data_IF_435475685890
#
_entry.id   IF_435475685890
#
_cell.length_a   1.000
_cell.length_b   1.000
_cell.length_c   1.000
_cell.angle_alpha   90.00
_cell.angle_beta   90.00
_cell.angle_gamma   90.00
#
_symmetry.space_group_name_H-M   'P 1'
#
loop_
_entity.id
_entity.type
_entity.pdbx_description
1 polymer ?
#
# COMPACT_ATOMS: atom_id res chain seq x y z
N UNK A 1 -10.28 2.10 -32.00
CA UNK A 1 -9.66 3.36 -31.72
C UNK A 1 -10.58 4.78 -31.43
N UNK A 2 -11.87 4.14 -30.40
CA UNK A 2 -12.59 5.23 -30.54
C UNK A 2 -12.93 5.54 -28.83
N UNK A 3 -12.68 4.35 -28.29
CA UNK A 3 -12.86 4.25 -26.81
C UNK A 3 -12.21 5.00 -25.92
N UNK A 4 -10.51 5.55 -26.14
CA UNK A 4 -9.42 6.12 -25.67
C UNK A 4 -9.91 7.91 -24.99
N UNK A 5 -11.10 8.02 -25.59
CA UNK A 5 -11.24 9.61 -25.61
C UNK A 5 -13.00 10.12 -23.98
N UNK A 6 -13.07 9.04 -24.08
CA UNK A 6 -14.52 9.00 -22.96
C UNK A 6 -13.83 9.70 -21.41
N UNK A 7 -13.13 8.65 -20.99
CA UNK A 7 -12.47 8.71 -19.46
C UNK A 7 -11.66 10.20 -18.80
N UNK A 8 -10.76 10.56 -20.57
CA UNK A 8 -10.22 11.68 -20.27
C UNK A 8 -10.88 13.19 -20.74
N UNK A 9 -12.31 12.68 -20.99
CA UNK A 9 -13.08 14.08 -21.07
C UNK A 9 -13.68 14.68 -19.70
N UNK A 10 -13.31 13.92 -18.82
CA UNK A 10 -13.74 14.90 -16.93
C UNK A 10 -12.88 15.58 -16.89
N UNK A 11 -11.34 15.18 -16.72
CA UNK A 11 -10.33 16.20 -16.44
C UNK A 11 -9.45 17.43 -16.98
N UNK A 12 -10.00 18.11 -18.25
CA UNK A 12 -9.38 19.25 -18.61
C UNK A 12 -10.55 20.14 -19.15
N UNK A 13 -10.94 21.02 -18.29
CA UNK A 13 -11.26 22.06 -18.81
C UNK A 13 -10.66 23.04 -17.49
N UNK A 14 -10.04 23.72 -17.94
CA UNK A 14 -9.24 25.58 -17.45
C UNK A 14 -7.98 25.46 -17.14
N UNK A 15 -6.91 25.41 -18.27
CA UNK A 15 -5.81 26.59 -17.89
C UNK A 15 -5.51 27.20 -19.40
N UNK A 16 -5.31 28.57 -19.34
CA UNK A 16 -5.24 29.04 -20.16
C UNK A 16 -4.02 30.24 -19.89
N UNK A 17 -2.80 30.45 -20.48
CA UNK A 17 -1.90 31.18 -19.80
C UNK A 17 -2.38 33.10 -19.95
N UNK A 18 -1.78 33.03 -18.51
CA UNK A 18 -2.03 34.84 -18.12
C UNK A 18 -1.01 35.52 -17.71
N UNK A 19 0.51 35.60 -18.28
CA UNK A 19 1.50 35.95 -17.42
C UNK A 19 1.37 37.29 -17.20
N UNK A 20 1.56 37.52 -15.52
CA UNK A 20 1.42 39.25 -15.42
C UNK A 20 2.86 39.36 -14.28
N UNK A 21 3.10 40.39 -14.83
CA UNK A 21 4.74 40.76 -13.47
C UNK A 21 4.16 40.98 -11.89
N UNK A 22 4.96 41.00 -11.17
CA UNK A 22 4.46 40.63 -9.59
C UNK A 22 5.56 42.38 -9.65
N UNK A 23 4.97 44.00 -9.42
CA UNK A 23 4.91 44.82 -9.01
C UNK A 23 5.21 45.58 -7.24
N UNK A 24 6.20 45.92 -6.66
CA UNK A 24 5.94 45.70 -5.26
C UNK A 24 5.82 47.78 -5.25
N UNK A 25 4.67 47.54 -4.27
CA UNK A 25 4.45 48.82 -3.73
C UNK A 25 4.32 49.36 -2.47
N UNK A 26 4.84 49.69 -1.49
CA UNK A 26 4.39 49.95 -0.05
C UNK A 26 3.66 51.24 0.47
N UNK A 27 2.94 51.67 1.47
CA UNK A 27 2.57 52.43 2.07
C UNK A 27 1.35 52.24 3.42
N UNK A 28 1.40 52.85 4.36
CA UNK A 28 1.23 52.37 5.56
C UNK A 28 0.00 53.60 6.34
N UNK A 29 -0.77 52.92 7.05
CA UNK A 29 -1.62 53.59 8.60
C UNK A 29 -3.35 53.06 8.02
N UNK A 30 -3.70 52.40 9.31
CA UNK A 30 -3.56 52.48 10.81
C UNK A 30 -4.87 53.51 10.94
N UNK A 31 -5.52 53.31 12.00
CA UNK A 31 -5.82 51.80 13.20
C UNK A 31 -7.27 51.74 13.45
N UNK A 32 -7.89 50.26 13.89
CA UNK A 32 -9.14 50.30 14.12
C UNK A 32 -9.47 48.68 14.74
N UNK A 33 -9.56 48.47 15.98
CA UNK A 33 -9.85 46.75 16.92
C UNK A 33 -11.06 46.67 16.42
N UNK A 34 -11.32 45.51 16.35
CA UNK A 34 -12.26 44.24 16.73
C UNK A 34 -11.09 43.12 16.47
N UNK A 35 -10.70 42.00 18.05
CA UNK A 35 -10.27 40.67 17.38
C UNK A 35 -11.63 40.00 17.27
N UNK A 36 -11.81 39.02 16.15
CA UNK A 36 -12.49 37.52 15.93
C UNK A 36 -11.64 36.96 15.31
N UNK A 37 -10.98 36.16 16.03
CA UNK A 37 -10.26 34.91 15.80
C UNK A 37 -9.87 34.18 14.57
N UNK A 38 -8.90 34.48 13.63
CA UNK A 38 -8.89 34.34 12.45
C UNK A 38 -8.45 32.26 12.94
N UNK A 39 -9.50 31.31 12.55
CA UNK A 39 -9.56 30.11 12.26
C UNK A 39 -8.58 30.12 11.25
N UNK A 40 -7.04 30.31 11.09
CA UNK A 40 -5.81 29.46 10.16
C UNK A 40 -6.39 28.46 9.24
N UNK A 41 -7.96 28.32 8.73
CA UNK A 41 -7.27 26.62 8.15
C UNK A 41 -6.59 26.39 7.53
N UNK A 42 -5.49 25.35 7.72
CA UNK A 42 -4.73 24.91 7.06
C UNK A 42 -5.17 24.09 6.06
N UNK A 43 -5.65 24.89 4.99
CA UNK A 43 -5.67 24.10 3.67
C UNK A 43 -4.19 23.11 3.18
N UNK A 44 -4.41 21.49 2.92
CA UNK A 44 -3.59 21.26 1.71
C UNK A 44 -4.64 20.66 0.34
N UNK A 45 -3.14 21.49 -0.47
CA UNK A 45 -3.17 21.30 -1.88
C UNK A 45 -2.72 20.33 -2.44
N UNK A 46 -4.04 19.02 -2.70
CA UNK A 46 -3.29 17.70 -3.92
C UNK A 46 -3.52 17.39 -4.78
N UNK A 47 -2.98 17.32 -5.77
CA UNK A 47 -3.69 17.19 -7.39
C UNK A 47 -4.25 18.41 -7.75
N UNK A 48 -4.24 19.38 -7.24
CA UNK A 48 -4.93 20.75 -7.55
C UNK A 48 -6.26 20.74 -7.19
N UNK A 49 -7.06 19.66 -6.06
CA UNK A 49 -8.13 19.73 -5.27
C UNK A 49 -7.71 20.44 -3.59
N UNK A 50 -8.07 21.07 -2.66
CA UNK A 50 -7.86 21.41 -1.56
C UNK A 50 -8.87 21.00 -0.48
N UNK A 51 -8.00 20.41 0.27
CA UNK A 51 -8.37 19.65 1.57
C UNK A 51 -8.01 20.11 3.13
N UNK A 52 -9.70 20.58 3.15
CA UNK A 52 -9.43 21.24 4.63
C UNK A 52 -8.75 20.40 5.75
N UNK A 53 -7.54 20.64 6.48
CA UNK A 53 -7.17 19.88 7.67
C UNK A 53 -7.66 19.61 9.32
N UNK A 54 -8.14 18.77 9.41
CA UNK A 54 -8.93 18.34 11.01
C UNK A 54 -7.76 17.67 12.29
N UNK A 55 -8.39 17.23 13.33
CA UNK A 55 -8.06 16.51 14.17
C UNK A 55 -7.74 15.26 13.61
N UNK A 56 -8.23 14.61 12.52
CA UNK A 56 -7.48 13.44 11.55
C UNK A 56 -6.23 13.35 11.03
N UNK A 57 -6.04 14.62 10.90
CA UNK A 57 -4.66 14.81 9.64
C UNK A 57 -3.70 14.53 10.62
N UNK A 58 -2.73 14.01 10.21
CA UNK A 58 -1.32 12.94 10.25
C UNK A 58 -0.40 12.87 9.22
N UNK A 59 -0.67 13.14 7.49
CA UNK A 59 0.11 13.22 6.64
C UNK A 59 1.46 14.13 6.59
N UNK A 60 2.41 13.70 6.66
CA UNK A 60 3.40 14.71 6.91
C UNK A 60 4.40 15.08 5.24
N UNK A 61 4.84 16.43 5.30
CA UNK A 61 5.55 16.78 4.35
C UNK A 61 6.57 15.90 3.28
N UNK A 62 6.98 14.75 4.12
CA UNK A 62 7.60 13.56 3.71
C UNK A 62 6.79 12.95 2.93
N UNK A 63 5.80 11.94 3.80
CA UNK A 63 5.47 11.42 3.34
C UNK A 63 4.58 12.09 1.85
N UNK A 64 4.13 13.06 1.68
CA UNK A 64 3.91 13.82 0.66
C UNK A 64 4.35 13.68 -0.52
N UNK A 65 5.53 13.94 -0.15
CA UNK A 65 6.68 14.20 -1.02
C UNK A 65 6.85 12.74 -2.41
N UNK A 66 6.51 11.14 -1.10
CA UNK A 66 6.48 10.12 -2.02
C UNK A 66 5.37 10.09 -3.00
N UNK A 67 4.03 11.44 -3.18
CA UNK A 67 3.09 11.01 -4.26
C UNK A 67 3.53 11.37 -5.51
N UNK A 68 3.60 10.32 -6.52
CA UNK A 68 4.19 10.65 -8.18
C UNK A 68 5.23 10.17 -8.08
N UNK A 69 6.11 9.52 -7.33
CA UNK A 69 7.29 9.23 -7.90
C UNK A 69 7.09 7.79 -8.45
N UNK A 70 5.28 6.87 -8.30
CA UNK A 70 5.36 5.55 -9.29
C UNK A 70 6.35 4.91 -9.71
N UNK A 71 7.26 4.49 -8.41
CA UNK A 71 8.66 3.61 -9.10
C UNK A 71 8.34 2.27 -9.75
N UNK A 72 6.91 1.86 -9.63
CA UNK A 72 6.09 0.59 -10.20
C UNK A 72 6.14 1.05 -12.00
N UNK A 73 6.16 2.23 -12.10
CA UNK A 73 6.35 2.76 -13.89
C UNK A 73 7.69 3.19 -14.03
N UNK A 74 8.62 3.30 -13.03
CA UNK A 74 9.85 3.43 -13.77
C UNK A 74 10.89 2.57 -14.28
N UNK A 75 10.98 2.60 -15.59
CA UNK A 75 11.04 2.14 -16.76
C UNK A 75 12.39 0.82 -16.40
N UNK A 76 13.42 1.44 -15.79
CA UNK A 76 14.31 0.33 -15.29
C UNK A 76 14.71 -0.15 -13.90
N UNK A 77 13.11 0.30 -13.60
CA UNK A 77 12.89 -0.25 -11.79
C UNK A 77 12.41 -1.63 -11.51
N UNK A 78 13.30 -2.17 -10.42
CA UNK A 78 12.61 -3.75 -10.24
C UNK A 78 10.96 -3.98 -9.83
N UNK A 79 10.61 -2.71 -9.51
CA UNK A 79 9.27 -2.85 -9.25
C UNK A 79 8.56 -3.07 -10.61
N UNK A 80 8.60 -2.07 -11.39
CA UNK A 80 8.36 -2.00 -13.08
C UNK A 80 8.50 -3.28 -13.35
N UNK A 81 9.72 -3.87 -13.45
CA UNK A 81 10.14 -5.20 -13.90
C UNK A 81 9.18 -6.27 -13.22
N UNK A 82 9.04 -6.05 -11.86
CA UNK A 82 7.82 -7.33 -11.61
C UNK A 82 6.50 -6.79 -11.88
N UNK A 83 6.15 -5.91 -12.15
CA UNK A 83 4.74 -5.28 -12.37
C UNK A 83 4.64 -5.70 -14.32
N UNK A 84 5.75 -5.95 -14.90
CA UNK A 84 5.69 -6.40 -16.44
C UNK A 84 5.59 -7.81 -16.49
N UNK A 85 6.24 -8.85 -15.43
CA UNK A 85 5.89 -9.84 -15.75
C UNK A 85 4.78 -10.47 -14.64
N UNK A 86 4.03 -9.52 -14.12
CA UNK A 86 2.78 -10.18 -13.91
C UNK A 86 1.83 -9.77 -15.02
N UNK A 87 1.81 -8.80 -15.65
CA UNK A 87 1.19 -8.26 -16.88
C UNK A 87 1.04 -9.14 -18.18
N UNK A 88 2.32 -9.90 -18.42
CA UNK A 88 2.70 -10.71 -19.24
C UNK A 88 2.04 -12.53 -18.75
N UNK A 89 2.31 -12.57 -17.28
CA UNK A 89 1.77 -13.46 -16.99
C UNK A 89 -0.01 -14.17 -16.86
N UNK A 90 -0.60 -12.74 -16.49
CA UNK A 90 -1.90 -12.71 -17.04
C UNK A 90 -2.33 -12.86 -18.08
N UNK A 91 -1.21 -11.73 -19.36
CA UNK A 91 -1.97 -11.89 -20.87
C UNK A 91 -1.57 -13.03 -21.35
N UNK A 92 -0.70 -13.49 -20.52
CA UNK A 92 -0.43 -15.20 -21.39
C UNK A 92 -1.56 -16.17 -20.94
N UNK A 93 -1.92 -15.96 -19.20
CA UNK A 93 -2.84 -17.10 -18.95
C UNK A 93 -4.37 -16.91 -19.41
N UNK A 94 -5.05 -15.33 -19.26
CA UNK A 94 -6.42 -14.86 -19.55
C UNK A 94 -6.57 -14.70 -21.29
N UNK A 95 -6.40 -15.75 -22.14
CA UNK A 95 -7.17 -15.19 -23.33
C UNK A 95 -8.69 -15.43 -23.50
N UNK A 96 -8.75 -14.17 -24.66
CA UNK A 96 -10.44 -14.32 -25.19
C UNK A 96 -10.39 -15.27 -26.70
N UNK A 97 -11.72 -15.67 -27.00
CA UNK A 97 -11.61 -16.55 -28.02
C UNK A 97 -10.46 -15.56 -29.50
N UNK A 98 -10.35 -14.57 -29.39
CA UNK A 98 -9.52 -14.11 -30.61
C UNK A 98 -8.33 -14.49 -30.33
N UNK A 99 -7.49 -15.36 -29.01
CA UNK A 99 -6.23 -14.91 -28.53
C UNK A 99 -5.82 -13.73 -28.24
N UNK A 100 -6.56 -12.45 -27.72
CA UNK A 100 -6.34 -11.53 -26.91
C UNK A 100 -6.52 -11.25 -25.63
N UNK A 101 -5.14 -10.88 -24.91
CA UNK A 101 -5.71 -10.63 -23.35
C UNK A 101 -7.38 -10.17 -23.27
N UNK A 102 -7.86 -10.37 -22.14
CA UNK A 102 -8.99 -10.78 -21.40
C UNK A 102 -8.65 -9.43 -20.01
N UNK A 103 -7.72 -9.09 -19.43
CA UNK A 103 -7.27 -8.08 -18.37
C UNK A 103 -7.49 -6.96 -19.05
N UNK A 104 -7.20 -5.82 -18.27
CA UNK A 104 -6.95 -4.33 -18.45
C UNK A 104 -6.34 -4.01 -17.10
N UNK A 105 -5.26 -3.12 -17.37
CA UNK A 105 -4.36 -2.92 -16.42
C UNK A 105 -4.45 -1.19 -16.48
N UNK A 106 -4.17 -0.45 -15.11
CA UNK A 106 -3.90 0.61 -14.97
C UNK A 106 -3.18 0.65 -13.79
N UNK A 107 -2.07 1.64 -13.40
CA UNK A 107 -1.07 1.83 -13.13
C UNK A 107 -0.97 3.26 -12.74
N UNK A 108 -1.68 4.33 -12.71
CA UNK A 108 -1.49 5.98 -12.46
C UNK A 108 -2.73 5.78 -11.75
N UNK A 109 -3.14 5.59 -10.76
CA UNK A 109 -4.37 6.18 -10.16
C UNK A 109 -3.59 7.12 -9.14
N UNK A 110 -4.29 8.12 -8.75
CA UNK A 110 -3.92 8.94 -7.60
C UNK A 110 -4.08 8.42 -6.11
N UNK A 111 -3.34 8.32 -5.21
CA UNK A 111 -3.09 7.82 -3.95
C UNK A 111 -4.29 8.23 -3.12
N UNK A 112 -4.45 9.43 -3.09
CA UNK A 112 -5.58 10.17 -2.26
C UNK A 112 -7.03 9.73 -2.44
N UNK A 113 -7.70 8.88 -1.84
CA UNK A 113 -8.94 8.25 -1.60
C UNK A 113 -9.77 8.61 -0.08
N UNK A 114 -11.41 8.65 -0.25
CA UNK A 114 -12.24 8.53 0.64
C UNK A 114 -12.02 7.43 1.34
N UNK A 115 -12.48 7.61 3.10
CA UNK A 115 -12.86 6.52 3.74
C UNK A 115 -13.94 5.70 3.09
N UNK A 116 -14.49 5.57 2.30
CA UNK A 116 -15.34 5.29 1.67
C UNK A 116 -14.92 4.18 0.78
N UNK A 117 -14.03 4.48 -0.27
CA UNK A 117 -13.53 3.44 -1.10
C UNK A 117 -12.22 2.95 -0.43
N UNK A 118 -11.56 3.50 0.40
CA UNK A 118 -10.26 2.99 1.12
C UNK A 118 -11.19 1.52 2.56
N UNK A 119 -12.36 1.78 2.71
CA UNK A 119 -12.86 0.58 4.10
C UNK A 119 -14.62 0.39 3.79
N UNK A 120 -15.17 1.26 3.76
CA UNK A 120 -16.51 1.23 3.88
C UNK A 120 -17.25 0.54 2.48
N UNK A 121 -16.49 0.76 1.25
CA UNK A 121 -16.99 0.03 -0.15
C UNK A 121 -16.60 -1.24 0.03
N UNK A 122 -15.60 -1.94 0.99
CA UNK A 122 -15.39 -3.56 0.67
C UNK A 122 -15.85 -4.11 2.56
N UNK A 123 -17.05 -3.46 2.47
CA UNK A 123 -17.50 -4.08 3.77
C UNK A 123 -16.86 -4.05 4.96
N UNK A 124 -16.15 -3.18 5.47
CA UNK A 124 -14.90 -2.90 6.71
C UNK A 124 -15.60 -2.09 7.81
N UNK A 125 -15.97 -3.01 9.14
CA UNK A 125 -16.76 -2.38 9.89
C UNK A 125 -16.09 -0.93 10.50
N UNK A 126 -16.89 -0.21 10.74
CA UNK A 126 -16.32 1.53 11.67
C UNK A 126 -15.56 1.48 12.55
N UNK A 127 -15.82 0.36 13.56
CA UNK A 127 -14.53 0.07 14.20
C UNK A 127 -13.56 -0.35 14.07
N UNK A 128 -13.30 -1.58 13.03
CA UNK A 128 -12.06 -2.16 12.72
C UNK A 128 -10.82 -1.14 12.81
N UNK A 129 -10.11 -2.08 13.42
CA UNK A 129 -8.44 -1.50 13.57
C UNK A 129 -8.02 -1.20 12.72
N UNK A 130 -7.69 -1.48 11.16
CA UNK A 130 -7.75 -0.66 10.22
C UNK A 130 -7.86 0.67 10.00
N UNK A 131 -8.67 1.04 10.00
CA UNK A 131 -9.38 2.36 10.35
C UNK A 131 -8.55 3.54 11.39
N UNK A 132 -7.78 2.69 12.48
CA UNK A 132 -7.13 3.64 13.02
C UNK A 132 -5.92 4.61 12.62
N UNK A 133 -6.01 6.11 13.59
CA UNK A 133 -4.79 6.83 13.03
C UNK A 133 -3.35 6.72 13.31
N UNK A 134 -3.38 5.45 13.91
CA UNK A 134 -1.83 4.82 14.30
C UNK A 134 -1.27 4.86 13.50
N UNK A 135 -2.34 3.85 12.12
CA UNK A 135 -1.95 2.41 11.02
C UNK A 135 -2.13 3.61 9.59
N UNK A 136 -2.99 4.54 9.60
CA UNK A 136 -3.42 5.04 8.16
C UNK A 136 -2.74 6.15 8.14
N UNK A 137 -2.53 7.36 7.02
CA UNK A 137 -2.02 8.67 6.44
C UNK A 137 -3.24 9.14 6.26
N UNK A 138 -3.80 10.02 7.17
CA UNK A 138 -5.36 10.80 7.01
C UNK A 138 -4.75 12.10 6.69
N UNK A 139 -5.33 12.88 5.52
CA UNK A 139 -5.11 13.60 4.83
C UNK A 139 -6.18 14.92 5.63
N UNK A 140 -7.40 13.96 6.34
CA UNK A 140 -8.41 14.66 6.94
C UNK A 140 -9.42 13.25 7.62
N UNK A 141 -10.25 13.68 8.35
CA UNK A 141 -11.74 12.73 8.76
C UNK A 141 -12.27 12.04 7.59
N UNK A 142 -12.25 12.66 6.24
CA UNK A 142 -13.26 12.05 5.37
C UNK A 142 -12.04 11.42 4.15
N UNK A 143 -10.78 11.85 4.01
CA UNK A 143 -9.60 11.57 3.35
C UNK A 143 -8.26 10.98 3.21
N UNK A 144 -7.93 9.57 2.92
CA UNK A 144 -6.27 9.47 3.67
C UNK A 144 -6.11 9.27 2.28
N UNK A 145 -4.33 8.95 1.88
CA UNK A 145 -3.90 7.74 1.25
C UNK A 145 -4.02 6.85 2.09
N UNK A 146 -4.46 5.81 0.71
CA UNK A 146 -4.84 4.22 0.76
C UNK A 146 -4.06 3.83 1.37
N UNK A 147 -4.87 3.24 1.70
CA UNK A 147 -3.58 1.77 2.55
C UNK A 147 -3.27 0.52 1.64
N UNK A 148 -4.35 0.25 1.09
CA UNK A 148 -4.01 -0.68 0.01
C UNK A 148 -4.85 -0.58 -1.52
N UNK A 149 -4.63 -1.57 -2.40
CA UNK A 149 -4.81 -0.98 -4.03
C UNK A 149 -6.54 -1.66 -3.96
N UNK A 150 -7.11 -2.64 -3.21
CA UNK A 150 -8.03 -2.70 -3.40
C UNK A 150 -9.12 -1.82 -3.21
N UNK A 151 -9.02 -0.28 -2.34
CA UNK A 151 -9.68 0.67 -2.24
C UNK A 151 -10.69 1.03 -3.68
N UNK A 152 -9.53 0.81 -5.19
CA UNK A 152 -10.45 0.83 -6.07
C UNK A 152 -11.26 -0.06 -6.72
N UNK A 153 -11.49 -1.13 -6.48
CA UNK A 153 -12.19 -2.39 -6.58
C UNK A 153 -13.54 -1.97 -7.19
N UNK A 154 -14.54 -1.09 -6.38
CA UNK A 154 -15.55 -0.71 -6.13
C UNK A 154 -15.55 0.09 -7.42
N UNK A 155 -15.16 0.65 -7.47
CA UNK A 155 -14.92 1.97 -8.84
C UNK A 155 -14.83 1.31 -9.87
N UNK A 156 -13.65 0.43 -10.47
CA UNK A 156 -13.65 -0.42 -11.71
C UNK A 156 -15.05 -1.17 -11.73
N UNK A 157 -15.34 -1.94 -10.87
CA UNK A 157 -16.38 -2.52 -11.03
C UNK A 157 -17.83 -1.88 -11.38
N UNK A 158 -17.39 -0.66 -10.48
CA UNK A 158 -19.01 0.01 -11.45
C UNK A 158 -18.78 0.75 -12.60
N UNK A 159 -17.52 0.84 -12.74
CA UNK A 159 -17.35 1.48 -14.53
C UNK A 159 -17.37 0.19 -15.69
N UNK A 160 -17.74 -0.81 -14.77
CA UNK A 160 -18.43 -1.92 -15.95
C UNK A 160 -17.05 -3.01 -16.21
N UNK A 161 -16.08 -3.20 -15.42
CA UNK A 161 -14.85 -3.97 -15.57
C UNK A 161 -15.12 -5.12 -15.18
N UNK A 162 -15.08 -6.42 -16.01
CA UNK A 162 -15.24 -7.91 -15.66
C UNK A 162 -13.47 -8.51 -15.07
N UNK A 163 -12.99 -8.13 -15.60
CA UNK A 163 -11.28 -8.49 -15.44
C UNK A 163 -10.16 -7.12 -15.69
N UNK A 164 -10.29 -6.70 -14.54
CA UNK A 164 -8.49 -5.96 -14.18
C UNK A 164 -7.63 -6.20 -13.16
N UNK A 165 -6.49 -5.63 -13.61
CA UNK A 165 -5.35 -5.67 -12.57
C UNK A 165 -4.70 -3.70 -12.17
N UNK A 166 -4.54 -3.87 -11.08
CA UNK A 166 -4.51 -2.36 -10.37
C UNK A 166 -2.95 -2.36 -10.07
N UNK A 167 -2.05 -1.74 -10.03
CA UNK A 167 -0.84 -1.07 -9.73
C UNK A 167 -0.77 0.41 -9.12
N UNK A 168 -0.07 0.55 -7.76
CA UNK A 168 0.16 1.73 -7.06
C UNK A 168 1.05 2.39 -6.04
N UNK A 169 1.64 2.83 -5.53
CA UNK A 169 1.86 3.50 -4.19
C UNK A 169 0.64 3.21 -3.14
N UNK A 170 1.50 2.66 -2.03
CA UNK A 170 0.26 2.43 -0.94
C UNK A 170 0.72 3.15 0.19
N UNK A 171 -0.20 3.25 1.32
CA UNK A 171 0.65 4.07 2.59
C UNK A 171 -0.14 3.87 3.68
N UNK A 172 1.13 3.32 4.63
CA UNK A 172 0.56 2.82 5.91
C UNK A 172 1.63 3.01 6.85
N UNK A 173 1.14 3.54 7.96
CA UNK A 173 2.20 4.03 9.39
C UNK A 173 2.44 2.67 9.97
N UNK A 174 3.55 2.48 9.78
CA UNK A 174 4.21 0.92 10.45
C UNK A 174 5.56 1.00 11.16
N UNK A 175 6.11 -0.01 11.87
CA UNK A 175 7.62 -0.11 12.01
C UNK A 175 8.47 0.53 11.02
N UNK A 176 9.66 0.89 12.17
CA UNK A 176 11.02 1.29 10.77
C UNK A 176 11.24 -0.26 11.05
N UNK A 177 11.94 -0.91 9.87
CA UNK A 177 12.80 -2.02 9.54
C UNK A 177 13.36 -1.86 8.20
N UNK A 178 13.80 -3.32 8.02
CA UNK A 178 14.68 -3.69 6.51
C UNK A 178 13.16 -4.21 5.55
N UNK A 179 12.24 -4.46 6.63
CA UNK A 179 10.88 -5.33 5.38
C UNK A 179 9.62 -3.91 5.32
N UNK A 180 9.70 -3.07 6.23
CA UNK A 180 8.65 -1.68 6.51
C UNK A 180 8.95 -0.74 5.90
N UNK A 181 8.34 0.06 5.19
CA UNK A 181 8.65 1.18 4.90
C UNK A 181 7.06 1.68 4.77
N UNK A 182 7.00 3.13 4.98
CA UNK A 182 5.73 3.68 5.06
C UNK A 182 5.02 3.95 3.41
N UNK A 183 5.63 3.88 2.53
CA UNK A 183 4.98 3.74 1.25
C UNK A 183 5.66 2.73 0.51
N UNK A 184 4.74 1.22 0.21
CA UNK A 184 5.19 0.67 -0.60
C UNK A 184 4.52 0.61 -1.81
N UNK A 185 4.15 -0.46 -2.75
CA UNK A 185 3.73 -1.15 -3.75
C UNK A 185 3.00 -2.07 -4.15
N UNK A 186 1.90 -2.30 -4.46
CA UNK A 186 1.05 -3.40 -4.66
C UNK A 186 0.31 -3.79 -6.05
N UNK A 187 -0.11 -4.73 -6.42
CA UNK A 187 -1.04 -5.23 -7.17
C UNK A 187 -1.84 -5.97 -6.90
N UNK A 188 -2.91 -5.80 -7.30
CA UNK A 188 -4.33 -5.83 -7.19
C UNK A 188 -4.95 -6.63 -8.29
N UNK A 189 -5.92 -7.84 -8.33
CA UNK A 189 -6.57 -8.23 -9.38
C UNK A 189 -7.91 -8.92 -9.02
N UNK A 190 -8.73 -8.48 -10.02
CA UNK A 190 -10.37 -8.97 -10.07
C UNK A 190 -10.37 -9.68 -10.89
N UNK A 191 -11.29 -10.76 -10.86
CA UNK A 191 -12.04 -11.48 -12.25
C UNK A 191 -13.10 -12.14 -11.75
N UNK A 192 -14.43 -11.39 -12.96
CA UNK A 192 -15.71 -11.78 -12.39
C UNK A 192 -16.00 -12.91 -13.66
N UNK A 193 -16.77 -13.73 -13.34
CA UNK A 193 -17.51 -14.79 -13.93
C UNK A 193 -19.08 -14.81 -14.08
N UNK A 194 -19.71 -14.73 -15.28
CA UNK A 194 -21.49 -15.19 -15.73
C UNK A 194 -21.67 -16.69 -15.60
N UNK A 195 -22.60 -17.18 -15.24
CA UNK A 195 -23.09 -18.34 -15.36
C UNK A 195 -22.12 -18.99 -17.02
N UNK A 196 -22.23 -18.81 -17.82
CA UNK A 196 -22.04 -19.20 -19.23
C UNK A 196 -20.55 -19.17 -19.48
N UNK A 197 -19.51 -18.41 -18.58
CA UNK A 197 -18.37 -18.80 -18.24
C UNK A 197 -17.90 -20.10 -17.40
N UNK A 198 -18.35 -19.83 -16.34
CA UNK A 198 -18.39 -21.38 -15.46
C UNK A 198 -18.99 -22.40 -15.93
N UNK A 199 -19.94 -22.35 -16.53
CA UNK A 199 -20.32 -23.95 -17.63
C UNK A 199 -19.13 -23.54 -18.19
N UNK A 200 -18.24 -23.14 -18.98
CA UNK A 200 -17.37 -23.39 -19.80
C UNK A 200 -15.64 -23.55 -18.91
N UNK A 201 -15.91 -22.84 -17.67
CA UNK A 201 -15.13 -23.54 -16.94
C UNK A 201 -15.22 -25.08 -16.48
N UNK A 202 -16.47 -25.45 -16.35
CA UNK A 202 -16.69 -26.54 -15.35
C UNK A 202 -16.87 -27.93 -16.56
N UNK A 203 -16.84 -27.18 -17.61
CA UNK A 203 -17.55 -28.38 -18.66
C UNK A 203 -19.16 -28.97 -18.67
N UNK A 204 -20.10 -28.14 -17.96
CA UNK A 204 -21.01 -28.70 -17.35
C UNK A 204 -21.91 -27.40 -17.21
N UNK A 205 -23.25 -27.70 -16.82
CA UNK A 205 -24.08 -26.67 -16.04
C UNK A 205 -24.12 -26.06 -14.88
N UNK A 206 -23.62 -24.93 -14.41
CA UNK A 206 -23.44 -24.61 -13.01
C UNK A 206 -24.85 -23.16 -13.02
N UNK A 207 -24.99 -23.23 -11.63
CA UNK A 207 -25.43 -21.74 -11.43
C UNK A 207 -24.93 -21.18 -10.42
N UNK A 208 -24.96 -20.23 -10.50
CA UNK A 208 -24.00 -19.01 -9.66
C UNK A 208 -24.63 -19.17 -8.51
N UNK A 209 -26.06 -18.81 -8.32
CA UNK A 209 -26.90 -18.84 -6.70
C UNK A 209 -27.31 -19.93 -6.30
N UNK A 210 -27.60 -19.94 -5.05
CA UNK A 210 -28.23 -20.94 -3.99
C UNK A 210 -29.67 -19.98 -4.51
N UNK A 211 -30.74 -21.49 -4.53
CA UNK A 211 -32.11 -20.49 -4.05
C UNK A 211 -32.46 -20.13 -2.39
N UNK A 212 -33.40 -19.71 -2.32
CA UNK A 212 -33.83 -19.30 -0.60
C UNK A 212 -33.37 -19.99 0.03
N UNK A 213 -32.73 -19.45 1.19
CA UNK A 213 -32.24 -20.55 2.00
C UNK A 213 -30.89 -21.31 2.41
N UNK A 214 -29.67 -20.66 1.46
CA UNK A 214 -28.63 -20.44 1.73
C UNK A 214 -28.01 -20.04 2.38
N UNK A 215 -26.98 -20.71 3.18
CA UNK A 215 -26.30 -20.76 4.50
C UNK A 215 -24.62 -20.42 4.00
N UNK A 216 -24.25 -19.06 4.55
CA UNK A 216 -22.99 -19.15 4.85
C UNK A 216 -22.20 -20.09 5.82
N UNK A 217 -21.00 -20.92 5.04
CA UNK A 217 -19.99 -21.82 5.84
C UNK A 217 -18.88 -21.36 5.78
N UNK A 218 -18.02 -22.58 6.03
CA UNK A 218 -16.42 -21.98 5.90
C UNK A 218 -16.01 -22.14 4.12
N UNK A 219 -16.92 -22.75 3.30
CA UNK A 219 -16.30 -23.03 2.12
C UNK A 219 -17.25 -21.95 1.45
N UNK A 220 -18.56 -21.42 1.69
CA UNK A 220 -18.68 -20.83 0.79
C UNK A 220 -19.47 -19.74 1.48
N UNK A 221 -20.41 -18.41 0.68
CA UNK A 221 -20.95 -17.28 1.22
C UNK A 221 -22.77 -17.87 0.87
N UNK A 222 -23.85 -17.40 1.83
CA UNK A 222 -25.32 -17.56 1.36
C UNK A 222 -25.77 -17.96 0.21
N UNK A 223 -25.20 -17.31 -0.96
CA UNK A 223 -26.04 -16.24 -2.00
C UNK A 223 -25.43 -17.68 -2.61
N UNK A 224 -23.94 -17.93 -2.49
CA UNK A 224 -23.34 -18.81 -3.98
C UNK A 224 -23.22 -20.26 -3.58
N UNK A 225 -24.06 -21.03 -5.19
CA UNK A 225 -23.81 -22.34 -4.85
C UNK A 225 -22.14 -22.98 -4.31
N UNK A 226 -22.15 -23.99 -3.82
CA UNK A 226 -20.91 -24.63 -3.86
C UNK A 226 -20.38 -25.02 -4.72
N UNK A 227 -21.15 -25.20 -6.05
CA UNK A 227 -20.22 -25.89 -7.46
C UNK A 227 -19.13 -24.34 -7.80
N UNK A 228 -20.22 -23.22 -8.01
CA UNK A 228 -19.99 -21.98 -8.25
C UNK A 228 -18.46 -21.66 -7.35
N UNK A 229 -18.52 -21.85 -6.14
CA UNK A 229 -17.38 -20.89 -5.17
C UNK A 229 -16.12 -22.24 -5.30
N UNK A 230 -16.38 -23.47 -5.40
CA UNK A 230 -15.13 -24.35 -5.84
C UNK A 230 -14.69 -24.29 -7.51
N UNK A 231 -15.44 -24.30 -8.16
CA UNK A 231 -14.75 -23.40 -9.50
C UNK A 231 -14.21 -22.64 -9.46
N UNK A 232 -14.30 -21.19 -8.87
CA UNK A 232 -13.54 -19.93 -8.66
C UNK A 232 -12.57 -19.93 -7.98
N UNK A 233 -12.81 -20.97 -6.82
CA UNK A 233 -11.41 -21.19 -5.74
C UNK A 233 -10.59 -21.74 -6.63
N UNK A 234 -10.85 -22.88 -7.41
CA UNK A 234 -9.66 -23.61 -8.51
C UNK A 234 -9.09 -22.72 -8.78
N UNK A 235 -9.85 -22.10 -9.80
CA UNK A 235 -9.34 -21.02 -10.86
C UNK A 235 -8.42 -20.21 -10.29
N UNK A 236 -8.75 -19.12 -8.99
CA UNK A 236 -8.01 -18.66 -8.03
C UNK A 236 -6.48 -19.39 -8.26
N UNK A 237 -6.68 -20.46 -7.03
CA UNK A 237 -5.90 -21.27 -6.71
C UNK A 237 -4.46 -21.71 -7.64
N UNK A 238 -5.15 -22.11 -8.71
CA UNK A 238 -4.11 -22.33 -10.39
C UNK A 238 -3.57 -21.54 -10.59
N UNK A 239 -4.28 -20.20 -10.80
CA UNK A 239 -4.01 -19.16 -11.21
C UNK A 239 -2.65 -18.35 -10.28
N UNK A 240 -2.50 -18.46 -9.07
CA UNK A 240 -1.41 -17.90 -7.59
C UNK A 240 -0.19 -18.38 -7.51
N UNK A 241 -1.14 -20.28 -8.09
CA UNK A 241 -0.15 -20.83 -7.80
C UNK A 241 0.88 -20.92 -9.15
N UNK A 242 0.34 -20.65 -10.13
CA UNK A 242 0.90 -20.26 -11.67
C UNK A 242 1.78 -19.22 -11.42
N UNK A 243 1.61 -18.03 -11.11
CA UNK A 243 1.93 -16.81 -10.97
C UNK A 243 3.62 -16.73 -9.76
N UNK A 244 3.39 -17.47 -9.02
CA UNK A 244 4.38 -17.66 -7.97
C UNK A 244 5.46 -18.78 -8.58
N UNK A 245 5.13 -19.95 -9.23
CA UNK A 245 5.70 -20.41 -10.44
C UNK A 245 6.44 -19.52 -11.24
N UNK A 246 5.62 -18.95 -12.18
CA UNK A 246 6.23 -17.99 -13.28
C UNK A 246 7.36 -16.91 -12.46
N UNK A 247 7.50 -16.84 -11.20
CA UNK A 247 8.29 -15.46 -10.71
C UNK A 247 9.48 -16.35 -10.21
N UNK A 248 9.36 -17.14 -9.39
CA UNK A 248 10.39 -17.78 -8.22
C UNK A 248 10.49 -19.02 -8.69
N UNK A 249 10.09 -20.13 -10.08
CA UNK A 249 10.57 -20.94 -10.73
C UNK A 249 9.92 -22.21 -10.53
N UNK A 250 9.58 -23.07 -11.61
CA UNK A 250 8.55 -24.03 -11.27
C UNK A 250 8.03 -25.18 -10.22
N UNK A 251 9.36 -25.65 -9.30
CA UNK A 251 9.22 -26.11 -8.28
C UNK A 251 9.10 -25.32 -6.87
N UNK A 252 8.50 -24.34 -6.67
CA UNK A 252 8.88 -23.45 -5.95
C UNK A 252 7.63 -24.07 -4.83
N UNK A 253 7.66 -24.46 -3.12
CA UNK A 253 6.98 -24.96 -2.64
C UNK A 253 5.30 -24.06 -2.49
N UNK A 254 3.83 -24.35 -2.32
CA UNK A 254 3.22 -23.35 -1.85
C UNK A 254 2.56 -23.78 -0.91
N UNK A 255 2.16 -22.58 -0.01
CA UNK A 255 0.57 -23.46 0.93
C UNK A 255 -0.28 -22.30 0.85
N UNK A 256 -1.33 -22.98 1.50
CA UNK A 256 -2.68 -21.68 1.69
C UNK A 256 -2.82 -21.81 3.07
N UNK A 257 -2.79 -20.51 3.17
CA UNK A 257 -3.43 -20.37 4.93
C UNK A 257 -5.30 -19.79 4.83
N UNK A 258 -6.23 -20.81 5.76
CA UNK A 258 -7.10 -20.02 5.62
C UNK A 258 -7.26 -19.21 6.43
N UNK A 259 -7.67 -17.65 6.16
CA UNK A 259 -7.82 -15.98 6.72
C UNK A 259 -9.20 -15.49 6.59
N UNK A 260 -9.38 -14.32 7.13
CA UNK A 260 -10.48 -13.50 6.80
C UNK A 260 -9.95 -12.39 6.49
N UNK A 261 -11.01 -11.63 5.53
CA UNK A 261 -11.15 -10.54 4.91
C UNK A 261 -12.21 -10.05 5.30
N UNK A 262 -12.90 -8.35 5.43
CA UNK A 262 -14.26 -8.22 5.35
C UNK A 262 -14.82 -8.78 4.14
N UNK A 263 -13.96 -8.49 2.74
CA UNK A 263 -14.50 -7.93 1.74
C UNK A 263 -14.10 -9.30 0.64
N UNK A 264 -13.88 -10.48 1.03
CA UNK A 264 -13.97 -11.36 0.78
C UNK A 264 -14.17 -12.84 1.88
N UNK A 265 -15.47 -13.71 0.65
CA UNK A 265 -15.20 -15.11 1.78
C UNK A 265 -15.77 -16.72 0.75
N UNK A 266 -14.81 -17.39 0.85
CA UNK A 266 -13.77 -17.71 1.43
C UNK A 266 -12.78 -16.99 1.18
N UNK A 267 -11.46 -16.91 1.92
CA UNK A 267 -10.63 -16.02 1.88
C UNK A 267 -9.11 -16.81 2.29
N UNK A 268 -7.83 -16.75 1.78
CA UNK A 268 -6.77 -17.16 2.18
C UNK A 268 -5.56 -16.27 1.79
N UNK A 269 -4.70 -16.59 2.06
CA UNK A 269 -2.93 -16.00 1.92
C UNK A 269 -2.48 -17.66 1.39
N UNK A 270 -1.34 -17.28 -0.04
CA UNK A 270 -1.00 -17.69 -0.01
C UNK A 270 0.60 -17.48 -0.06
N UNK A 271 1.44 -18.70 0.73
CA UNK A 271 2.74 -18.70 1.21
C UNK A 271 3.17 -19.46 0.15
N UNK A 272 5.25 -19.08 0.24
CA UNK A 272 5.97 -19.83 -0.52
C UNK A 272 7.44 -20.21 0.16
N UNK A 273 7.73 -21.18 0.16
CA UNK A 273 8.97 -21.13 0.48
C UNK A 273 10.24 -20.97 0.01
N UNK A 274 10.75 -19.57 0.61
CA UNK A 274 11.77 -18.84 -0.22
C UNK A 274 13.00 -19.57 1.21
N UNK A 275 14.19 -19.83 0.66
CA UNK A 275 15.51 -19.68 1.80
C UNK A 275 15.11 -20.98 2.80
N UNK A 276 14.37 -21.61 2.78
CA UNK A 276 14.13 -22.77 4.17
C UNK A 276 12.56 -21.11 4.83
N UNK A 277 12.38 -20.67 4.80
CA UNK A 277 10.82 -20.02 5.49
C UNK A 277 9.96 -20.12 4.77
N UNK A 278 8.74 -19.82 5.11
CA UNK A 278 7.66 -19.58 4.60
C UNK A 278 7.49 -18.01 4.56
N UNK A 279 6.80 -17.74 3.23
CA UNK A 279 6.68 -16.00 2.71
C UNK A 279 5.18 -16.12 2.74
N UNK A 280 4.05 -15.17 2.90
CA UNK A 280 3.32 -15.04 2.89
C UNK A 280 3.48 -13.83 1.66
N UNK A 281 2.80 -14.20 0.47
CA UNK A 281 3.36 -13.21 -0.92
C UNK A 281 1.73 -12.56 -0.89
N UNK A 282 0.98 -12.68 -0.72
CA UNK A 282 -0.91 -12.12 -1.04
C UNK A 282 -1.69 -12.19 -0.06
N UNK A 283 -2.68 -11.86 0.08
CA UNK A 283 -4.07 -12.41 0.26
C UNK A 283 -5.19 -12.72 -1.13
N UNK A 284 -6.01 -13.15 -0.65
CA UNK A 284 -6.62 -14.03 -1.75
C UNK A 284 -8.36 -14.01 -1.34
N UNK A 285 -9.33 -14.12 -2.31
CA UNK A 285 -10.70 -15.10 -1.72
C UNK A 285 -12.15 -14.81 -3.06
N UNK A 286 -12.84 -15.05 -2.79
CA UNK A 286 -13.80 -15.00 -3.78
C UNK A 286 -14.54 -13.82 -3.30
N UNK A 287 -14.82 -12.74 -3.93
CA UNK A 287 -15.58 -11.82 -3.40
C UNK A 287 -16.60 -11.75 -2.72
N UNK A 288 -16.98 -10.49 -1.78
CA UNK A 288 -18.43 -10.74 -1.03
C UNK A 288 -19.57 -10.36 -2.37
N UNK A 289 -20.47 -10.76 -2.37
CA UNK A 289 -21.47 -10.82 -3.28
C UNK A 289 -22.51 -9.38 -3.28
N UNK A 290 -22.20 -8.52 -2.06
CA UNK A 290 -22.53 -7.34 -1.30
C UNK A 290 -22.03 -6.48 -2.54
N UNK A 291 -20.76 -6.26 -2.51
CA UNK A 291 -19.74 -5.59 -3.13
C UNK A 291 -19.83 -6.04 -5.08
N UNK A 292 -20.34 -6.68 -5.20
CA UNK A 292 -20.84 -6.96 -6.70
C UNK A 292 -22.03 -6.32 -7.03
N UNK A 293 -22.92 -6.64 -6.08
CA UNK A 293 -24.42 -6.10 -6.33
C UNK A 293 -24.74 -4.60 -6.42
N UNK A 294 -23.78 -4.03 -4.87
CA UNK A 294 -23.49 -2.65 -5.02
C UNK A 294 -23.09 -1.71 -6.11
N UNK A 295 -22.23 -2.15 -6.56
CA UNK A 295 -21.47 -1.83 -7.92
C UNK A 295 -22.17 -2.29 -9.19
N UNK A 296 -22.84 -3.03 -9.68
CA UNK A 296 -24.34 -3.49 -10.64
C UNK A 296 -23.39 -4.77 -11.28
N UNK A 297 -22.78 -5.54 -10.86
CA UNK A 297 -22.30 -7.10 -10.98
C UNK A 297 -23.38 -8.19 -10.49
N UNK A 298 -24.39 -7.73 -9.89
CA UNK A 298 -25.35 -8.85 -9.78
C UNK A 298 -25.63 -9.68 -10.28
N UNK A 299 -25.71 -10.29 -11.79
CA UNK A 299 -25.12 -11.71 -12.17
C UNK A 299 -23.99 -12.27 -12.40
N UNK A 300 -22.82 -11.97 -11.10
CA UNK A 300 -21.47 -12.56 -11.53
C UNK A 300 -21.25 -13.27 -10.09
N UNK A 301 -20.23 -13.89 -10.20
CA UNK A 301 -19.45 -14.47 -8.69
C UNK A 301 -17.88 -14.02 -9.41
N UNK A 302 -16.77 -13.52 -8.73
CA UNK A 302 -15.85 -13.15 -8.74
C UNK A 302 -14.72 -13.55 -7.56
N UNK A 303 -13.75 -13.85 -7.94
CA UNK A 303 -12.36 -14.18 -7.48
C UNK A 303 -11.29 -12.56 -7.27
N UNK A 304 -10.94 -11.72 -5.76
CA UNK A 304 -9.46 -10.97 -6.24
C UNK A 304 -8.45 -11.34 -5.09
N UNK A 305 -7.36 -10.81 -5.57
CA UNK A 305 -6.24 -11.02 -4.85
C UNK A 305 -5.40 -9.67 -4.62
N UNK A 306 -4.71 -9.56 -3.51
CA UNK A 306 -4.12 -8.27 -3.49
C UNK A 306 -2.18 -9.21 -3.33
N UNK A 307 -1.46 -8.22 -3.72
CA UNK A 307 0.22 -8.74 -3.18
C UNK A 307 1.04 -7.70 -2.97
N UNK A 308 2.04 -7.85 -2.60
CA UNK A 308 3.33 -6.88 -1.83
C UNK A 308 4.22 -6.26 -2.90
N UNK A 309 4.69 -5.47 -4.18
CA UNK A 309 5.08 -5.53 -4.69
C UNK A 309 6.95 -5.61 -4.81
N UNK A 310 7.04 -5.04 -3.32
CA UNK A 310 8.39 -5.13 -3.11
C UNK A 310 8.91 -6.30 -1.98
N UNK A 311 7.85 -7.03 -0.79
CA UNK A 311 8.00 -8.44 -0.44
C UNK A 311 8.71 -9.21 -1.60
N UNK A 312 7.66 -8.90 -3.34
CA UNK A 312 7.94 -10.37 -3.78
C UNK A 312 9.23 -9.63 -4.45
N UNK A 313 9.62 -8.35 -4.79
CA UNK A 313 10.75 -8.10 -5.34
C UNK A 313 12.44 -8.09 -4.51
N UNK A 314 11.63 -8.47 -2.89
CA UNK A 314 13.31 -8.27 -2.21
C UNK A 314 13.33 -9.78 -2.59
N UNK A 315 12.53 -11.07 -2.72
CA UNK A 315 12.87 -12.54 -2.89
C UNK A 315 13.42 -12.60 -4.07
N UNK A 316 12.87 -12.51 -4.80
CA UNK A 316 12.93 -12.48 -6.52
C UNK A 316 14.46 -11.84 -7.05
N UNK A 317 14.62 -10.67 -6.51
CA UNK A 317 16.01 -10.02 -6.18
C UNK A 317 17.15 -10.32 -5.78
N UNK A 318 17.06 -10.28 -4.57
CA UNK A 318 17.44 -11.01 -3.08
C UNK A 318 17.73 -9.25 -2.58
N UNK A 319 17.42 -8.47 -2.71
CA UNK A 319 17.19 -7.08 -2.19
C UNK A 319 17.30 -7.47 -0.37
N UNK A 320 18.07 -7.07 0.12
CA UNK A 320 18.10 -7.19 1.81
C UNK A 320 17.23 -5.90 2.54
N UNK A 321 17.05 -5.03 1.75
CA UNK A 321 16.23 -4.25 2.36
C UNK A 321 15.62 -3.40 1.93
N UNK A 322 13.97 -2.92 1.77
CA UNK A 322 13.00 -2.20 1.14
C UNK A 322 13.91 -0.46 0.80
N UNK A 323 14.44 -0.10 1.80
CA UNK A 323 15.11 1.31 1.14
C UNK A 323 15.88 1.45 0.51
N UNK A 324 16.32 0.20 -0.07
CA UNK A 324 16.65 0.01 -1.67
C UNK A 324 16.30 0.57 -2.84
N UNK A 325 15.26 0.06 -2.82
CA UNK A 325 13.94 0.46 -3.47
C UNK A 325 13.72 2.23 -4.01
N UNK A 326 14.26 2.99 -3.14
CA UNK A 326 13.95 4.52 -3.02
C UNK A 326 15.53 4.96 -3.53
N UNK A 327 16.24 4.17 -3.77
CA UNK A 327 17.83 4.59 -3.82
C UNK A 327 18.19 5.31 -4.73
N UNK A 328 18.70 6.44 -4.76
CA UNK A 328 19.57 6.85 -5.98
C UNK A 328 21.00 6.53 -6.64
N UNK A 329 21.35 5.00 -5.38
CA UNK A 329 22.98 4.79 -5.71
C UNK A 329 22.96 4.24 -7.09
N UNK A 330 24.23 4.77 -7.66
CA UNK A 330 24.58 3.82 -9.06
C UNK A 330 24.85 2.51 -8.97
N UNK A 331 25.65 2.07 -7.52
CA UNK A 331 25.51 0.56 -6.64
C UNK A 331 24.52 -0.33 -7.16
N UNK A 332 22.98 0.41 -6.87
CA UNK A 332 22.01 -0.11 -7.07
C UNK A 332 21.47 -0.56 -8.27
N UNK A 333 21.33 0.86 -8.79
CA UNK A 333 20.52 0.97 -10.19
C UNK A 333 21.26 1.03 -11.54
N UNK A 334 22.43 0.75 -11.31
CA UNK A 334 23.30 0.09 -12.53
C UNK A 334 22.54 -1.52 -12.50
N UNK A 335 22.40 -2.12 -12.14
CA UNK A 335 22.36 -3.70 -11.53
C UNK A 335 20.70 -3.64 -12.45
N UNK A 336 20.28 -2.74 -12.89
CA UNK A 336 18.92 -3.13 -13.73
C UNK A 336 18.72 -2.11 -14.87
N UNK A 337 19.57 -1.13 -14.73
CA UNK A 337 19.61 -0.24 -16.10
C UNK A 337 20.24 -1.50 -17.19
N UNK A 338 19.47 -1.13 -18.41
CA UNK A 338 19.82 -1.91 -19.92
C UNK A 338 19.17 -2.89 -19.60
N UNK A 339 18.51 -3.68 -18.82
CA UNK A 339 18.14 -5.09 -18.56
C UNK A 339 16.34 -5.17 -19.10
N UNK A 340 16.53 -6.66 -19.77
CA UNK A 340 14.80 -6.66 -19.93
C UNK A 340 14.14 -7.47 -18.21
N UNK A 341 12.93 -6.77 -18.51
CA UNK A 341 12.65 -7.70 -16.77
C UNK A 341 12.33 -9.48 -17.14
N UNK A 342 12.34 -10.19 -18.45
CA UNK A 342 12.34 -11.24 -18.50
C UNK A 342 13.82 -11.97 -18.00
N UNK A 343 15.07 -11.27 -17.33
CA UNK A 343 16.22 -11.69 -16.89
C UNK A 343 16.29 -12.26 -16.03
N UNK A 344 16.80 -13.04 -15.75
CA UNK A 344 17.24 -13.93 -14.16
C UNK A 344 18.33 -12.62 -13.37
N UNK A 345 18.02 -11.52 -12.46
CA UNK A 345 18.83 -10.66 -11.79
C UNK A 345 18.73 -11.03 -10.70
N UNK A 346 19.79 -11.23 -9.90
CA UNK A 346 20.31 -11.50 -8.58
C UNK A 346 21.16 -10.15 -8.29
N UNK A 347 20.70 -9.18 -7.04
CA UNK A 347 21.43 -7.98 -7.08
C UNK A 347 22.41 -8.42 -6.03
N UNK A 348 23.82 -7.78 -6.41
CA UNK A 348 24.61 -7.86 -5.81
C UNK A 348 24.89 -6.65 -4.65
N UNK A 349 25.05 -7.07 -3.62
CA UNK A 349 25.26 -5.91 -2.53
C UNK A 349 26.91 -5.29 -2.97
N UNK A 350 26.85 -4.22 -2.87
CA UNK A 350 28.94 -3.76 -3.45
C UNK A 350 29.39 -3.33 -2.40
N UNK A 351 28.09 -2.35 -1.03
CA UNK A 351 29.15 -2.22 -0.13
C UNK A 351 28.09 -2.80 1.07
N UNK A 352 28.52 -2.66 2.06
CA UNK A 352 28.14 -3.04 3.69
C UNK A 352 29.05 -1.92 4.55
N UNK A 353 28.12 -1.10 4.87
CA UNK A 353 28.79 0.44 5.88
C UNK A 353 28.38 -0.29 7.20
N UNK A 354 28.92 0.42 7.79
CA UNK A 354 28.84 -0.01 9.48
C UNK A 354 28.11 0.61 10.10
N UNK A 355 27.06 0.02 10.87
CA UNK A 355 25.57 0.65 11.77
C UNK A 355 26.39 1.23 13.01
N UNK A 356 25.58 2.80 13.23
CA UNK A 356 25.60 3.15 14.21
C UNK A 356 24.64 3.01 15.27
N UNK A 357 24.66 2.54 16.36
CA UNK A 357 23.40 2.09 17.81
C UNK A 357 23.65 3.04 18.79
N UNK A 358 22.07 3.72 18.56
CA UNK A 358 22.02 4.86 19.40
C UNK A 358 20.58 4.13 20.54
N UNK A 359 20.56 4.15 21.51
CA UNK A 359 19.48 3.53 22.46
C UNK A 359 18.92 4.96 23.56
N UNK A 360 17.61 5.50 23.16
CA UNK A 360 16.84 6.29 23.89
C UNK A 360 15.39 5.93 24.81
N UNK A 361 15.95 6.71 26.02
CA UNK A 361 14.57 5.87 27.56
C UNK A 361 14.48 7.16 27.11
N UNK A 362 12.79 7.21 27.25
CA UNK A 362 11.81 8.04 27.89
C UNK A 362 10.50 7.48 29.30
N UNK A 363 10.13 8.41 29.79
CA UNK A 363 8.85 8.31 30.17
C UNK A 363 7.72 8.51 29.43
N UNK A 364 6.69 7.78 29.49
CA UNK A 364 5.53 7.59 27.89
C UNK A 364 4.21 8.47 28.61
N UNK A 365 3.13 9.49 27.89
CA UNK A 365 2.36 9.57 28.70
C UNK A 365 0.98 8.44 28.48
N UNK A 366 -0.08 8.41 28.69
CA UNK A 366 -1.07 7.44 28.68
C UNK A 366 -1.76 7.01 27.12
N UNK A 367 -1.63 8.16 26.57
CA UNK A 367 -2.06 8.12 24.74
C UNK A 367 -1.01 8.16 24.02
N UNK A 368 0.28 7.61 24.84
CA UNK A 368 1.25 7.18 23.58
C UNK A 368 1.32 5.95 22.90
N UNK A 369 0.98 6.46 21.36
CA UNK A 369 1.36 5.53 20.09
C UNK A 369 2.51 4.84 20.03
N UNK A 370 3.16 4.09 19.57
CA UNK A 370 4.19 3.83 18.81
C UNK A 370 4.95 4.47 17.92
N UNK A 371 3.55 3.92 16.65
CA UNK A 371 3.66 4.84 15.26
C UNK A 371 3.89 6.04 15.58
N UNK A 372 3.85 7.03 16.49
CA UNK A 372 3.81 8.17 16.26
C UNK A 372 5.52 8.75 16.65
N UNK A 373 5.74 7.77 17.42
CA UNK A 373 7.68 7.65 17.62
C UNK A 373 8.13 7.23 16.34
N UNK A 374 7.54 6.37 15.87
CA UNK A 374 8.19 5.70 14.60
C UNK A 374 8.21 7.28 13.29
N UNK A 375 7.72 7.53 13.41
CA UNK A 375 6.94 8.58 12.14
C UNK A 375 7.51 9.72 12.54
N UNK A 376 7.69 10.31 13.76
CA UNK A 376 8.80 11.43 14.30
C UNK A 376 10.40 10.78 14.15
N UNK A 377 10.67 9.60 14.33
CA UNK A 377 12.09 9.13 13.83
C UNK A 377 12.19 9.29 12.43
N UNK A 378 11.34 8.71 11.51
CA UNK A 378 11.32 8.55 10.19
C UNK A 378 11.72 10.07 9.60
N UNK A 379 10.66 10.65 10.10
CA UNK A 379 11.09 12.72 9.64
C UNK A 379 12.04 13.02 9.68
N UNK A 380 12.32 12.85 11.18
CA UNK A 380 13.73 13.37 12.05
C UNK A 380 14.97 12.97 10.60
N UNK A 381 15.10 11.69 10.77
CA UNK A 381 16.32 11.22 10.07
C UNK A 381 16.32 10.13 8.46
N UNK A 382 14.78 9.80 8.44
CA UNK A 382 15.04 9.16 7.18
C UNK A 382 15.81 8.13 6.55
N UNK A 383 16.49 8.44 5.39
CA UNK A 383 17.13 6.96 4.71
C UNK A 383 18.51 6.95 5.51
N UNK A 384 18.59 7.63 6.50
CA UNK A 384 19.92 7.30 7.69
C UNK A 384 19.29 5.89 8.86
N UNK A 385 18.11 6.34 8.91
CA UNK A 385 16.89 5.06 9.86
C UNK A 385 17.47 4.04 8.96
N UNK A 386 17.62 2.73 10.05
CA UNK A 386 17.72 1.29 9.81
C UNK A 386 16.33 0.80 9.90
N UNK A 387 16.97 0.76 11.51
CA UNK A 387 15.57 -0.38 12.43
C UNK A 387 15.24 0.53 13.52
N UNK A 388 14.34 0.42 14.02
CA UNK A 388 14.02 1.22 15.26
C UNK A 388 12.72 0.28 16.10
N UNK A 389 13.41 -0.50 17.58
CA UNK A 389 12.45 -1.45 18.07
C UNK A 389 12.87 -1.21 19.66
N UNK A 390 11.95 -1.75 20.09
CA UNK A 390 11.16 -1.37 21.25
C UNK A 390 12.62 -2.59 22.05
N UNK A 391 13.40 -1.99 22.80
CA UNK A 391 14.27 -2.30 23.40
C UNK A 391 14.14 -2.86 24.90
N UNK A 392 13.80 -2.13 25.46
CA UNK A 392 13.31 -2.28 26.92
C UNK A 392 11.42 -1.48 27.37
N UNK A 393 11.14 -2.46 28.06
CA UNK A 393 9.94 -1.51 29.08
C UNK A 393 9.83 -1.93 30.69
N UNK A 394 9.58 -0.75 30.91
CA UNK A 394 9.71 -0.42 32.66
C UNK A 394 8.32 0.28 33.39
N UNK A 395 7.74 -0.47 34.25
CA UNK A 395 6.85 0.68 35.22
C UNK A 395 7.43 0.91 36.25
N UNK A 396 7.31 2.43 36.80
CA UNK A 396 8.24 2.75 38.35
C UNK A 396 7.00 2.33 38.83
N UNK A 397 7.90 1.85 40.28
CA UNK A 397 6.47 0.55 41.08
C UNK A 397 5.87 1.88 42.24
N UNK A 398 6.74 2.80 42.33
CA UNK A 398 6.32 3.67 43.32
C UNK A 398 4.82 5.01 42.82
N UNK A 399 4.94 5.27 41.27
CA UNK A 399 4.40 6.32 40.59
C UNK A 399 3.64 5.61 38.96
N UNK A 400 3.36 4.61 39.45
CA UNK A 400 2.38 3.95 37.98
C UNK A 400 3.51 4.31 36.53
N UNK A 401 4.49 4.90 36.51
CA UNK A 401 4.71 5.84 34.85
C UNK A 401 5.64 4.94 34.64
N UNK A 402 4.96 4.94 33.38
CA UNK A 402 5.70 3.48 32.16
C UNK A 402 6.82 4.40 31.24
N UNK A 403 7.95 3.71 31.24
CA UNK A 403 9.05 3.97 30.79
C UNK A 403 9.51 3.17 29.34
N UNK A 404 10.02 3.70 28.40
CA UNK A 404 10.07 2.65 27.10
C UNK A 404 11.28 2.90 26.78
N UNK A 405 12.33 2.14 26.18
CA UNK A 405 13.63 2.28 25.66
C UNK A 405 13.79 1.77 23.81
N UNK A 406 13.66 2.39 23.40
CA UNK A 406 14.08 2.78 21.88
C UNK A 406 15.26 2.02 21.41
N UNK A 407 15.24 1.05 21.08
CA UNK A 407 16.88 1.09 20.17
C UNK A 407 16.76 1.70 18.81
N UNK A 408 17.53 2.76 18.47
CA UNK A 408 17.64 2.72 16.76
C UNK A 408 18.91 2.82 16.39
N UNK A 409 18.96 2.00 15.18
CA UNK A 409 20.20 1.89 14.19
C UNK A 409 19.85 2.74 12.89
N UNK A 410 21.36 3.20 13.13
CA UNK A 410 21.99 4.16 12.07
C UNK A 410 22.55 3.72 11.19
N UNK A 411 22.49 3.38 9.55
CA UNK A 411 22.89 3.02 8.44
C UNK A 411 22.52 3.72 7.35
N UNK A 412 23.34 4.33 6.62
CA UNK A 412 22.79 4.64 5.49
C UNK A 412 23.86 3.74 4.06
N UNK A 413 23.00 3.71 3.23
CA UNK A 413 22.60 2.51 1.84
C UNK A 413 23.89 2.92 0.94
N UNK A 414 24.32 4.08 0.97
CA UNK A 414 26.05 4.38 0.12
C UNK A 414 26.88 5.17 0.99
N UNK A 415 26.72 5.35 2.00
CA UNK A 415 28.31 5.56 2.98
C UNK A 415 27.86 5.24 4.28
N UNK A 416 29.16 5.49 4.94
CA UNK A 416 29.95 5.80 6.35
C UNK A 416 29.17 6.52 6.54
N UNK A 417 28.06 6.90 8.33
CA UNK A 417 27.52 7.25 8.90
C UNK A 417 28.87 7.44 10.00
N UNK A 418 29.18 8.90 10.14
CA UNK A 418 30.04 9.44 11.70
C UNK A 418 29.37 9.40 12.44
N UNK A 419 29.76 9.16 14.24
CA UNK A 419 29.69 9.36 15.13
C UNK A 419 28.94 11.00 15.37
N UNK A 420 29.51 11.64 14.84
CA UNK A 420 29.27 13.28 15.16
C UNK A 420 27.85 13.88 14.32
N UNK A 421 27.69 12.99 13.02
CA UNK A 421 26.23 13.20 12.29
C UNK A 421 25.19 12.51 13.16
N UNK A 422 25.54 11.60 13.83
CA UNK A 422 24.70 10.43 14.25
C UNK A 422 24.08 10.48 15.48
N UNK A 423 25.25 11.52 16.35
CA UNK A 423 24.82 11.99 17.75
C UNK A 423 24.15 13.13 17.26
N UNK A 424 24.39 14.37 16.52
CA UNK A 424 23.27 15.44 16.09
C UNK A 424 22.27 15.21 16.08
N UNK A 425 21.66 13.94 14.90
CA UNK A 425 20.58 13.43 14.98
C UNK A 425 19.72 12.65 15.65
N UNK A 426 20.53 11.98 16.36
CA UNK A 426 19.93 11.51 17.66
C UNK A 426 19.43 12.51 19.21
N UNK A 427 20.24 13.68 18.93
CA UNK A 427 19.65 15.06 19.61
C UNK A 427 18.31 15.22 19.38
N UNK A 428 18.42 15.75 17.97
CA UNK A 428 17.39 16.09 17.62
C UNK A 428 15.81 15.24 17.31
N UNK A 429 16.38 14.09 17.41
CA UNK A 429 15.08 12.96 17.78
C UNK A 429 14.80 13.47 19.25
N UNK A 430 16.09 13.02 19.85
CA UNK A 430 15.24 13.45 21.62
C UNK A 430 14.38 14.73 21.94
N UNK A 431 14.76 15.81 21.54
CA UNK A 431 14.34 17.13 21.22
C UNK A 431 13.23 17.11 20.82
N UNK A 432 12.70 16.56 19.75
CA UNK A 432 11.27 16.44 18.66
C UNK A 432 10.44 15.32 20.14
N UNK A 433 10.92 14.75 19.91
CA UNK A 433 10.64 13.40 21.28
C UNK A 433 9.43 14.60 22.32
N UNK A 434 10.45 14.97 23.12
CA UNK A 434 10.29 15.85 24.52
C UNK A 434 9.19 16.72 23.56
N UNK A 435 9.01 17.48 22.45
CA UNK A 435 8.56 18.34 22.68
C UNK A 435 7.07 18.30 21.56
N UNK A 436 6.84 17.06 21.13
CA UNK A 436 6.18 16.60 19.92
C UNK A 436 5.03 15.52 20.79
N UNK A 437 5.95 14.28 21.32
CA UNK A 437 4.83 13.59 21.68
C UNK A 437 4.66 13.63 23.36
N UNK A 438 5.47 15.00 24.12
CA UNK A 438 4.96 14.98 25.45
C UNK A 438 5.69 13.86 26.18
N UNK A 439 6.91 13.35 25.71
CA UNK A 439 8.07 12.41 26.41
C UNK A 439 8.94 13.00 27.23
N UNK A 440 8.87 12.46 28.39
CA UNK A 440 10.12 13.14 29.29
C UNK A 440 11.32 11.91 28.88
N UNK A 441 12.89 12.54 28.13
CA UNK A 441 14.07 11.84 28.05
C UNK A 441 14.52 11.68 29.51
N UNK A 442 15.10 10.27 29.27
CA UNK A 442 15.97 9.81 30.94
C UNK A 442 17.52 9.41 30.39
#
# INVERSE_FOLDING_TARGET
MVVRQFVNSIYQSGVRNLTLCAKFNPSLTSVGRVFSTELQKNSLSLNGLQYEQDDFTNVTPKILYHIGHNLHNSESHPLCFLKKRIVDYFYSTFKGRTGNPVFSFYDDIYPAVSVYQNFDSLLISQDHPSRRKTDCYYINKNYLLRAHMTAHQSEMLKSGLDNFLLFGDVYRRDEIDTTHYPVFHQADAVRLCSNAQLETLANGHVEIFEGKGGKETEEKQAVYTIDATKIMENELKTTLVGLAQSLFGKDIPCRWVDVFFPFTHPSWELEVQFEGKWLEVLGCGIMRHEILETNGAEGRIGWAFGLGLERLAMCLYKIPDIRMFWSKDTGFTSQFSGKSHTEEITFKQVSIYPQCTKDISFWIPENFEPNDFHELVREAGGELIEQVYLFDEFTHPKTGKRSKCYRIIYRHISRTLTNKEVNKLHTKISEKSTNLLGVTVR
#
